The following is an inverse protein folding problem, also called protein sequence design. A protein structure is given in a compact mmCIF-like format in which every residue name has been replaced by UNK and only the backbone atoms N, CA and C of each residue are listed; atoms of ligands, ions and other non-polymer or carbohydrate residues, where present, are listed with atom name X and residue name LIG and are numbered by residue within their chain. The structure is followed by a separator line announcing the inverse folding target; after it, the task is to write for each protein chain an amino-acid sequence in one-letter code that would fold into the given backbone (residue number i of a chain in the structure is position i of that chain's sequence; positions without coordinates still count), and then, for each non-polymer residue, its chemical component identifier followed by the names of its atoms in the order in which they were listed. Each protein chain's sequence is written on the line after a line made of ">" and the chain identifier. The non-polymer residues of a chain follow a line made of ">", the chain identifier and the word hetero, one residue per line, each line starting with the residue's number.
data_IF_240544717027
#
_entry.id   IF_240544717027
#
_cell.length_a   1.000
_cell.length_b   1.000
_cell.length_c   1.000
_cell.angle_alpha   90.00
_cell.angle_beta   90.00
_cell.angle_gamma   90.00
#
_symmetry.space_group_name_H-M   'P 1'
#
loop_
_entity.id
_entity.type
_entity.pdbx_description
1 polymer ?
#
# COMPACT_ATOMS: atom_id res chain seq x y z
N UNK A 1 -48.60 1.17 -24.01
CA UNK A 1 -47.43 1.38 -22.71
C UNK A 1 -47.22 0.40 -21.55
N UNK A 2 -46.68 -0.15 -21.51
CA UNK A 2 -46.67 -1.05 -20.76
C UNK A 2 -45.40 -0.58 -19.65
N UNK A 3 -46.18 -0.02 -18.39
CA UNK A 3 -45.74 0.64 -17.40
C UNK A 3 -44.73 -1.16 -16.86
N UNK A 4 -43.78 -1.65 -16.82
CA UNK A 4 -43.27 -2.56 -15.66
C UNK A 4 -42.84 -1.84 -14.58
N UNK A 5 -44.05 -2.38 -13.13
CA UNK A 5 -43.05 -2.09 -12.04
C UNK A 5 -42.84 -3.25 -11.06
N UNK A 6 -41.61 -2.89 -10.31
CA UNK A 6 -40.87 -3.69 -9.74
C UNK A 6 -41.06 -3.22 -8.42
N UNK A 7 -41.72 -3.99 -7.50
CA UNK A 7 -41.88 -3.90 -6.24
C UNK A 7 -41.01 -4.65 -4.77
N UNK A 8 -39.78 -4.44 -4.38
CA UNK A 8 -38.95 -5.10 -3.71
C UNK A 8 -39.46 -4.66 -2.18
N UNK A 9 -39.46 -5.79 -0.92
CA UNK A 9 -39.93 -5.80 -0.02
C UNK A 9 -38.48 -6.42 0.85
N UNK A 10 -38.44 -5.67 1.77
CA UNK A 10 -37.44 -5.93 2.95
C UNK A 10 -38.17 -5.99 4.37
N UNK A 11 -37.90 -7.21 5.05
CA UNK A 11 -38.54 -7.53 6.23
C UNK A 11 -37.41 -7.36 7.09
N UNK A 12 -37.52 -6.48 7.76
CA UNK A 12 -36.78 -6.42 8.91
C UNK A 12 -37.56 -6.20 10.92
N UNK A 13 -37.36 -7.82 10.80
CA UNK A 13 -37.93 -8.09 11.88
C UNK A 13 -39.28 -7.29 11.53
N UNK A 14 -39.80 -6.97 12.90
CA UNK A 14 -41.60 -5.93 13.30
C UNK A 14 -41.55 -4.88 12.22
N UNK A 15 -40.60 -4.33 11.35
CA UNK A 15 -40.87 -3.53 10.20
C UNK A 15 -40.75 -4.18 9.09
N UNK A 16 -41.57 -4.04 8.21
CA UNK A 16 -42.29 -3.90 6.64
C UNK A 16 -41.97 -2.96 6.03
N UNK A 17 -40.93 -2.63 4.81
CA UNK A 17 -40.86 -1.44 4.59
C UNK A 17 -40.71 -2.12 2.93
N UNK A 18 -41.33 -1.35 1.99
CA UNK A 18 -41.61 -1.74 0.49
C UNK A 18 -41.00 -0.42 -0.19
N UNK A 19 -40.62 -0.59 -1.37
CA UNK A 19 -39.90 0.48 -2.54
C UNK A 19 -40.44 -0.17 -3.63
N UNK A 20 -41.29 1.12 -4.40
CA UNK A 20 -41.75 0.44 -5.85
C UNK A 20 -40.30 1.43 -6.66
N UNK A 21 -39.97 1.32 -7.63
CA UNK A 21 -39.53 1.58 -9.17
C UNK A 21 -40.76 1.05 -9.91
N UNK A 22 -41.16 2.15 -10.66
CA UNK A 22 -41.62 2.28 -12.30
C UNK A 22 -40.94 2.61 -13.54
N UNK A 23 -40.45 1.46 -14.25
CA UNK A 23 -40.15 2.31 -15.46
C UNK A 23 -40.58 2.00 -16.80
N UNK A 24 -40.56 3.44 -17.29
CA UNK A 24 -41.35 3.73 -18.65
C UNK A 24 -41.14 3.53 -19.83
N UNK A 25 -40.96 2.44 -20.76
CA UNK A 25 -40.36 2.00 -21.82
C UNK A 25 -41.09 3.34 -22.95
N UNK A 26 -40.48 4.52 -23.11
CA UNK A 26 -40.47 5.08 -24.45
C UNK A 26 -40.28 4.45 -25.88
N UNK A 27 -41.25 3.27 -26.91
CA UNK A 27 -40.82 2.76 -27.81
C UNK A 27 -40.11 3.66 -29.11
N UNK A 28 -39.12 3.65 -29.29
CA UNK A 28 -38.30 3.98 -30.71
C UNK A 28 -38.25 2.86 -31.60
N UNK A 29 -39.23 3.17 -32.22
CA UNK A 29 -39.55 1.73 -33.71
C UNK A 29 -38.12 1.54 -34.41
N UNK A 30 -37.54 0.99 -33.82
CA UNK A 30 -36.35 0.23 -34.97
C UNK A 30 -36.66 -1.23 -35.35
N UNK A 31 -37.01 -1.37 -36.75
CA UNK A 31 -37.01 -3.06 -37.29
C UNK A 31 -35.96 -3.24 -37.19
N UNK A 32 -35.43 -5.16 -36.48
CA UNK A 32 -35.17 -5.81 -36.67
C UNK A 32 -35.08 -6.61 -35.09
N UNK A 33 -35.45 -7.94 -35.19
CA UNK A 33 -35.99 -8.66 -34.04
C UNK A 33 -35.30 -9.10 -33.28
N UNK A 34 -34.43 -9.82 -33.55
CA UNK A 34 -33.19 -10.62 -33.61
C UNK A 34 -31.96 -10.41 -32.28
N UNK A 35 -31.69 -9.58 -32.19
CA UNK A 35 -30.55 -8.94 -31.69
C UNK A 35 -30.93 -8.11 -30.12
N UNK A 36 -32.09 -7.44 -29.78
CA UNK A 36 -32.84 -7.48 -28.77
C UNK A 36 -33.05 -8.18 -27.64
N UNK A 37 -33.45 -9.38 -28.25
CA UNK A 37 -33.71 -10.33 -26.82
C UNK A 37 -32.40 -10.87 -26.00
N UNK A 38 -31.64 -11.29 -26.89
CA UNK A 38 -29.89 -11.88 -26.34
C UNK A 38 -29.61 -10.90 -25.92
N UNK A 39 -29.48 -9.15 -25.88
CA UNK A 39 -29.12 -7.96 -24.63
C UNK A 39 -29.59 -7.91 -23.59
N UNK A 40 -31.07 -8.13 -23.84
CA UNK A 40 -32.07 -7.86 -22.82
C UNK A 40 -32.12 -8.89 -21.48
N UNK A 41 -31.66 -10.20 -22.11
CA UNK A 41 -31.37 -11.30 -21.47
C UNK A 41 -29.91 -11.13 -20.57
N UNK A 42 -28.76 -11.06 -21.16
CA UNK A 42 -27.79 -10.82 -20.91
C UNK A 42 -27.87 -9.31 -19.45
N UNK A 43 -28.72 -8.50 -19.87
CA UNK A 43 -28.42 -6.63 -19.23
C UNK A 43 -29.30 -7.45 -18.00
N UNK A 44 -30.92 -8.81 -17.73
CA UNK A 44 -31.01 -8.61 -16.90
C UNK A 44 -30.58 -9.80 -15.78
N UNK A 45 -29.68 -10.77 -16.23
CA UNK A 45 -28.71 -11.61 -15.84
C UNK A 45 -27.99 -11.10 -14.61
N UNK A 46 -27.32 -9.87 -15.38
CA UNK A 46 -26.18 -9.30 -14.66
C UNK A 46 -26.78 -8.38 -13.55
N UNK A 47 -27.85 -7.65 -14.08
CA UNK A 47 -29.07 -7.04 -12.74
C UNK A 47 -29.13 -7.67 -11.70
N UNK A 48 -29.36 -8.93 -11.98
CA UNK A 48 -30.18 -9.49 -11.07
C UNK A 48 -28.65 -10.64 -9.94
N UNK A 49 -28.01 -10.64 -10.60
CA UNK A 49 -26.34 -11.42 -9.91
C UNK A 49 -25.91 -10.27 -9.07
N UNK A 50 -26.00 -9.09 -9.24
CA UNK A 50 -25.64 -7.55 -8.90
C UNK A 50 -26.46 -7.40 -7.56
N UNK A 51 -27.79 -7.39 -7.48
CA UNK A 51 -28.96 -7.12 -6.56
C UNK A 51 -28.33 -8.51 -5.14
N UNK A 52 -28.17 -9.43 -5.64
CA UNK A 52 -27.93 -10.82 -5.15
C UNK A 52 -26.43 -10.65 -3.92
N UNK A 53 -25.43 -10.12 -4.82
CA UNK A 53 -23.87 -9.53 -4.75
C UNK A 53 -24.32 -8.43 -3.43
N UNK A 54 -24.91 -7.70 -3.69
CA UNK A 54 -25.01 -5.99 -2.96
C UNK A 54 -25.84 -6.94 -1.69
N UNK A 55 -26.82 -7.79 -1.54
CA UNK A 55 -27.56 -8.02 -0.67
C UNK A 55 -26.91 -9.05 -0.13
N UNK A 56 -25.81 -9.80 -0.23
CA UNK A 56 -24.68 -10.69 0.69
C UNK A 56 -23.66 -9.76 1.41
N UNK A 57 -23.55 -8.80 1.07
CA UNK A 57 -22.32 -7.79 1.32
C UNK A 57 -23.10 -7.05 2.48
N UNK A 58 -24.13 -6.91 2.97
CA UNK A 58 -24.44 -6.02 3.91
C UNK A 58 -25.28 -6.32 5.19
N UNK A 59 -25.12 -7.81 5.14
CA UNK A 59 -25.65 -8.78 6.62
C UNK A 59 -24.13 -9.40 7.11
N UNK A 60 -23.51 -8.53 7.65
CA UNK A 60 -22.18 -8.98 8.73
C UNK A 60 -22.75 -9.08 10.20
N UNK A 61 -22.97 -9.98 10.26
CA UNK A 61 -23.17 -10.79 11.68
C UNK A 61 -22.54 -11.69 12.05
N UNK A 62 -21.30 -11.88 12.42
CA UNK A 62 -20.64 -12.58 13.35
C UNK A 62 -20.64 -13.92 13.35
N UNK A 63 -19.23 -14.61 13.32
CA UNK A 63 -18.73 -15.59 13.66
C UNK A 63 -17.73 -16.21 12.69
N UNK A 64 -16.57 -16.22 12.81
CA UNK A 64 -15.38 -17.22 13.28
C UNK A 64 -15.41 -18.25 11.54
N UNK A 65 -16.24 -18.15 10.57
CA UNK A 65 -16.10 -18.97 9.22
C UNK A 65 -14.52 -17.99 8.86
N UNK A 66 -13.67 -18.98 8.11
CA UNK A 66 -12.57 -18.03 8.46
C UNK A 66 -12.24 -17.36 7.49
N UNK A 67 -10.96 -16.47 8.29
CA UNK A 67 -10.74 -15.24 6.89
C UNK A 67 -10.46 -15.92 5.36
N UNK A 68 -9.97 -17.30 5.45
CA UNK A 68 -9.44 -18.11 4.35
C UNK A 68 -10.91 -18.42 3.46
N UNK A 69 -12.14 -18.42 3.85
CA UNK A 69 -13.49 -19.08 3.10
C UNK A 69 -13.79 -17.63 2.61
N UNK A 70 -13.59 -16.58 3.01
CA UNK A 70 -13.54 -15.39 2.39
C UNK A 70 -12.42 -14.68 1.32
N UNK A 71 -11.52 -15.23 1.07
CA UNK A 71 -10.55 -15.09 0.36
C UNK A 71 -11.23 -15.98 -1.08
N UNK A 72 -11.20 -17.52 -0.37
CA UNK A 72 -11.48 -18.67 -1.68
C UNK A 72 -13.09 -17.52 -3.00
N UNK A 73 -13.78 -17.26 -1.79
CA UNK A 73 -14.93 -16.64 -2.56
C UNK A 73 -14.53 -15.43 -2.84
N UNK A 74 -13.66 -14.35 -2.65
CA UNK A 74 -13.72 -13.46 -3.32
C UNK A 74 -12.57 -13.72 -4.91
N UNK A 75 -11.95 -14.89 -4.71
CA UNK A 75 -11.31 -15.49 -6.01
C UNK A 75 -12.03 -16.07 -7.21
N UNK A 76 -12.84 -16.15 -6.58
CA UNK A 76 -14.14 -16.86 -7.13
C UNK A 76 -14.74 -15.96 -7.87
N UNK A 77 -15.06 -14.69 -7.55
CA UNK A 77 -15.84 -13.86 -8.16
C UNK A 77 -14.96 -12.59 -8.59
N UNK A 78 -14.04 -12.48 -8.51
CA UNK A 78 -12.78 -11.78 -9.40
C UNK A 78 -12.90 -13.03 -10.60
N UNK A 79 -12.20 -14.01 -10.45
CA UNK A 79 -12.71 -14.97 -11.92
C UNK A 79 -14.09 -15.00 -13.07
N UNK A 80 -15.31 -15.12 -12.11
CA UNK A 80 -15.99 -14.78 -12.90
C UNK A 80 -16.36 -13.26 -13.44
N UNK A 81 -15.95 -12.29 -12.56
CA UNK A 81 -16.21 -10.79 -13.40
C UNK A 81 -14.97 -10.96 -14.23
N UNK A 82 -13.76 -11.74 -14.40
CA UNK A 82 -12.75 -11.59 -15.06
C UNK A 82 -13.15 -12.33 -16.78
N UNK A 83 -14.10 -13.36 -16.76
CA UNK A 83 -14.78 -14.08 -17.38
C UNK A 83 -15.39 -13.06 -18.23
N UNK A 84 -16.65 -12.40 -17.53
CA UNK A 84 -17.51 -11.45 -18.05
C UNK A 84 -16.93 -10.46 -18.46
N UNK A 85 -16.03 -9.60 -18.18
CA UNK A 85 -14.93 -8.81 -18.84
C UNK A 85 -14.49 -9.40 -20.09
N UNK A 86 -14.15 -10.45 -20.34
CA UNK A 86 -13.37 -11.04 -21.30
C UNK A 86 -14.69 -10.87 -22.74
N UNK A 87 -15.62 -11.53 -22.30
CA UNK A 87 -16.46 -11.32 -22.93
C UNK A 87 -17.17 -9.97 -23.83
N UNK A 88 -17.61 -9.61 -22.99
CA UNK A 88 -17.36 -7.68 -23.13
C UNK A 88 -16.89 -7.20 -23.66
N UNK A 89 -15.69 -7.06 -23.70
CA UNK A 89 -14.47 -6.83 -24.59
C UNK A 89 -14.85 -7.70 -25.88
N UNK A 90 -14.74 -8.88 -26.22
CA UNK A 90 -14.85 -9.75 -27.49
C UNK A 90 -16.16 -9.36 -28.06
N UNK A 91 -17.31 -8.86 -27.31
CA UNK A 91 -18.42 -8.31 -27.92
C UNK A 91 -18.14 -6.50 -28.17
N UNK A 92 -17.09 -5.80 -27.88
CA UNK A 92 -16.87 -4.94 -27.91
C UNK A 92 -17.59 -3.75 -26.85
N UNK A 93 -18.64 -4.03 -26.53
CA UNK A 93 -19.33 -3.33 -25.34
C UNK A 93 -18.73 -2.27 -24.18
N UNK A 94 -18.63 -1.17 -24.95
CA UNK A 94 -17.86 -0.23 -24.09
C UNK A 94 -18.60 0.14 -22.61
N UNK A 95 -19.83 0.12 -22.39
CA UNK A 95 -20.81 0.06 -21.47
C UNK A 95 -20.48 -0.64 -20.39
N UNK A 96 -20.36 -1.92 -20.51
CA UNK A 96 -20.49 -3.37 -20.13
C UNK A 96 -19.08 -3.44 -19.51
N UNK A 97 -18.20 -3.47 -20.20
CA UNK A 97 -16.78 -3.16 -20.24
C UNK A 97 -16.34 -1.92 -18.80
N UNK A 98 -16.44 -1.09 -18.92
CA UNK A 98 -16.43 0.21 -17.97
C UNK A 98 -16.62 0.18 -16.56
N UNK A 99 -18.21 -1.18 -16.32
CA UNK A 99 -18.80 -1.71 -15.36
C UNK A 99 -18.15 -2.54 -14.57
N UNK A 100 -17.73 -3.47 -15.55
CA UNK A 100 -17.40 -4.73 -14.86
C UNK A 100 -15.89 -4.83 -14.84
N UNK A 101 -15.29 -3.72 -15.01
CA UNK A 101 -13.85 -3.28 -14.61
C UNK A 101 -14.07 -2.15 -13.40
N UNK A 102 -14.75 -1.82 -13.17
CA UNK A 102 -14.68 -0.99 -11.65
C UNK A 102 -15.07 -1.92 -10.62
N UNK A 103 -16.08 -3.22 -11.07
CA UNK A 103 -16.55 -4.38 -10.13
C UNK A 103 -15.33 -5.09 -9.69
N UNK A 104 -14.39 -5.30 -10.69
CA UNK A 104 -13.54 -6.54 -10.92
C UNK A 104 -11.94 -5.26 -10.00
N UNK A 105 -12.05 -4.11 -10.28
CA UNK A 105 -10.71 -3.23 -9.50
C UNK A 105 -11.30 -3.45 -8.03
N UNK A 106 -12.74 -3.54 -7.42
CA UNK A 106 -12.96 -3.21 -6.29
C UNK A 106 -13.10 -4.62 -5.29
N UNK A 107 -13.37 -6.01 -6.26
CA UNK A 107 -12.98 -7.28 -5.39
C UNK A 107 -11.64 -7.13 -5.41
N UNK A 108 -10.71 -6.95 -6.65
CA UNK A 108 -9.22 -6.99 -6.48
C UNK A 108 -8.53 -6.25 -5.33
N UNK A 109 -9.21 -5.40 -4.96
CA UNK A 109 -8.52 -4.63 -3.67
C UNK A 109 -9.17 -5.16 -2.22
N UNK A 110 -10.18 -5.46 -2.20
CA UNK A 110 -10.97 -6.64 -1.67
C UNK A 110 -9.64 -7.86 -0.75
N UNK A 111 -9.06 -8.60 -2.09
CA UNK A 111 -8.15 -9.60 -2.01
C UNK A 111 -6.83 -9.10 -1.59
N UNK A 112 -6.19 -8.31 -2.21
CA UNK A 112 -4.93 -7.29 -1.87
C UNK A 112 -4.78 -7.20 -0.27
N UNK A 113 -6.21 -6.48 0.25
CA UNK A 113 -6.29 -5.69 1.43
C UNK A 113 -6.29 -7.03 2.61
N UNK A 114 -6.77 -8.22 2.27
CA UNK A 114 -6.72 -9.50 3.03
C UNK A 114 -4.85 -10.24 3.11
N UNK A 115 -4.37 -10.00 1.76
CA UNK A 115 -2.97 -10.42 2.05
C UNK A 115 -1.91 -10.07 2.24
N UNK A 116 -2.23 -8.22 2.90
CA UNK A 116 -1.25 -7.41 4.01
C UNK A 116 -1.31 -8.11 5.35
N UNK A 117 -2.50 -8.77 5.84
CA UNK A 117 -2.54 -9.60 6.95
C UNK A 117 -2.20 -11.10 7.01
N UNK A 118 -1.84 -11.91 5.78
CA UNK A 118 -1.15 -13.17 5.89
C UNK A 118 0.23 -13.07 5.94
N UNK A 119 0.72 -12.32 5.38
CA UNK A 119 2.51 -11.83 4.68
C UNK A 119 3.32 -12.18 6.11
N UNK A 120 2.55 -11.68 7.36
CA UNK A 120 3.67 -11.67 8.63
C UNK A 120 3.86 -12.91 9.53
N UNK A 121 3.36 -14.37 8.98
CA UNK A 121 3.08 -15.48 9.73
C UNK A 121 4.94 -16.40 8.88
N UNK A 122 5.70 -16.74 9.97
CA UNK A 122 6.91 -16.75 8.94
C UNK A 122 6.97 -18.77 8.59
N UNK A 123 5.68 -19.08 8.10
CA UNK A 123 6.07 -20.61 7.75
C UNK A 123 4.44 -20.40 7.07
N UNK A 124 4.58 -19.33 5.52
CA UNK A 124 3.83 -19.62 4.14
C UNK A 124 4.57 -20.89 3.66
N UNK A 125 3.77 -21.94 3.18
CA UNK A 125 3.84 -23.11 2.33
C UNK A 125 3.87 -22.08 0.89
N UNK A 126 5.06 -22.77 -0.09
CA UNK A 126 5.38 -22.33 -1.26
C UNK A 126 3.82 -22.42 -2.41
N UNK A 127 3.09 -22.77 -1.95
CA UNK A 127 2.04 -23.08 -2.96
C UNK A 127 1.15 -21.82 -2.63
N UNK A 128 0.85 -21.27 -1.37
CA UNK A 128 0.40 -20.11 -1.54
C UNK A 128 0.56 -18.91 -1.82
N UNK A 129 2.35 -18.85 -2.01
CA UNK A 129 3.22 -17.89 -2.86
C UNK A 129 2.69 -18.30 -4.29
N UNK A 130 2.56 -19.52 -4.90
CA UNK A 130 2.39 -19.80 -5.96
C UNK A 130 0.77 -19.00 -6.69
N UNK A 131 0.22 -19.54 -6.11
CA UNK A 131 -1.62 -19.22 -5.96
C UNK A 131 -1.86 -17.73 -6.36
N UNK A 132 -0.76 -16.77 -5.66
CA UNK A 132 -0.74 -15.30 -5.76
C UNK A 132 -0.59 -14.64 -6.59
N UNK A 133 0.72 -15.37 -7.29
CA UNK A 133 1.75 -14.83 -8.17
C UNK A 133 0.68 -15.17 -9.54
N UNK A 134 0.21 -16.48 -9.80
CA UNK A 134 -1.04 -16.66 -10.91
C UNK A 134 -2.11 -15.70 -11.06
N UNK A 135 -2.65 -15.66 -9.48
CA UNK A 135 -3.67 -14.48 -9.49
C UNK A 135 -3.26 -13.17 -10.28
N UNK A 136 -2.39 -12.71 -9.46
CA UNK A 136 -1.31 -11.03 -10.28
C UNK A 136 -1.41 -11.33 -11.21
N UNK A 137 -0.53 -12.30 -12.31
CA UNK A 137 -0.78 -12.47 -13.41
C UNK A 137 -2.13 -12.43 -14.49
N UNK A 138 -3.12 -13.38 -13.81
CA UNK A 138 -4.47 -13.16 -14.54
C UNK A 138 -5.03 -11.84 -14.56
N UNK A 139 -4.88 -11.12 -13.26
CA UNK A 139 -5.65 -9.53 -13.09
C UNK A 139 -4.61 -8.71 -14.03
N UNK A 140 -3.38 -8.96 -13.78
CA UNK A 140 -2.71 -7.76 -15.21
C UNK A 140 -2.89 -7.67 -16.30
N UNK A 141 -3.31 -9.02 -16.62
CA UNK A 141 -3.24 -9.23 -18.56
C UNK A 141 -4.68 -8.94 -18.65
N UNK A 142 -5.94 -8.87 -17.31
CA UNK A 142 -7.42 -8.62 -18.38
C UNK A 142 -7.43 -7.09 -18.12
N UNK A 143 -6.87 -6.40 -17.40
CA UNK A 143 -6.58 -5.12 -17.00
C UNK A 143 -5.91 -4.12 -18.60
N UNK A 144 -4.61 -5.23 -18.55
CA UNK A 144 -3.97 -4.54 -20.43
C UNK A 144 -4.89 -4.94 -21.24
N UNK A 145 -5.65 -6.10 -21.62
CA UNK A 145 -6.78 -6.43 -22.49
C UNK A 145 -7.88 -5.22 -22.36
N UNK A 146 -8.37 -4.60 -21.28
CA UNK A 146 -8.98 -4.04 -20.96
C UNK A 146 -8.59 -2.51 -21.34
N UNK A 147 -7.30 -2.12 -21.81
CA UNK A 147 -6.49 -0.62 -21.86
C UNK A 147 -6.47 0.34 -20.79
N UNK A 148 -6.53 -0.99 -19.42
CA UNK A 148 -6.68 -0.28 -18.06
C UNK A 148 -5.12 -0.46 -17.47
N UNK A 149 -4.74 -0.92 -18.08
CA UNK A 149 -2.90 -0.81 -17.64
C UNK A 149 -2.12 -1.13 -19.31
N UNK A 150 -0.97 -0.32 -19.29
CA UNK A 150 -0.11 -0.30 -20.07
C UNK A 150 0.84 -1.55 -20.54
N UNK A 151 1.33 -2.86 -19.71
CA UNK A 151 1.88 -3.62 -19.24
C UNK A 151 1.07 -4.94 -18.89
N UNK A 152 1.71 -5.59 -19.72
CA UNK A 152 0.75 -6.82 -19.86
C UNK A 152 1.25 -7.64 -18.08
N UNK A 153 2.55 -7.74 -18.33
CA UNK A 153 3.45 -8.05 -16.66
C UNK A 153 3.00 -7.61 -15.56
N UNK A 154 2.58 -8.02 -14.66
CA UNK A 154 2.59 -7.46 -12.89
C UNK A 154 3.53 -6.96 -12.17
N UNK A 155 4.60 -7.38 -12.82
CA UNK A 155 5.94 -7.04 -12.32
C UNK A 155 6.63 -6.05 -13.29
N UNK A 156 5.73 -5.10 -14.16
CA UNK A 156 6.39 -4.18 -15.32
C UNK A 156 5.74 -2.86 -14.59
N UNK A 157 6.44 -2.04 -15.59
CA UNK A 157 5.69 -0.39 -15.29
C UNK A 157 6.17 0.05 -16.25
N UNK A 158 4.76 0.93 -17.13
CA UNK A 158 5.12 1.55 -18.43
C UNK A 158 5.78 2.94 -17.93
N UNK A 159 6.90 3.11 -18.19
CA UNK A 159 7.71 4.52 -18.11
C UNK A 159 8.34 4.89 -19.26
N UNK A 160 8.61 5.77 -19.90
CA UNK A 160 8.98 6.13 -21.06
C UNK A 160 8.88 5.34 -22.12
N UNK A 161 7.55 5.58 -22.71
CA UNK A 161 6.96 4.09 -23.95
C UNK A 161 7.78 2.91 -24.06
N UNK A 162 8.28 1.95 -22.22
CA UNK A 162 8.08 1.00 -22.56
C UNK A 162 7.87 0.18 -21.14
N UNK A 163 7.66 -0.89 -21.10
CA UNK A 163 7.74 -1.64 -19.92
C UNK A 163 8.82 -2.29 -19.34
N UNK A 164 9.24 -1.97 -18.03
CA UNK A 164 10.59 -1.97 -17.59
C UNK A 164 10.33 -2.53 -16.03
N UNK A 165 10.91 -3.47 -15.32
CA UNK A 165 10.51 -4.29 -14.34
C UNK A 165 10.62 -3.29 -13.18
N UNK A 166 9.57 -2.96 -12.33
CA UNK A 166 9.61 -3.06 -10.88
C UNK A 166 10.89 -2.63 -10.24
N UNK A 167 11.22 -1.46 -9.51
CA UNK A 167 12.57 -1.30 -8.69
C UNK A 167 13.75 -1.37 -9.82
N UNK A 168 13.73 -0.88 -10.89
CA UNK A 168 15.14 -1.23 -11.64
C UNK A 168 15.21 0.71 -11.65
N UNK A 169 16.57 0.24 -10.87
CA UNK A 169 17.47 1.44 -10.64
C UNK A 169 18.29 2.75 -11.65
N UNK A 170 18.24 1.99 -12.95
CA UNK A 170 18.74 2.48 -14.03
C UNK A 170 18.39 3.24 -14.74
N UNK A 171 16.67 3.52 -14.91
CA UNK A 171 16.11 4.28 -15.39
C UNK A 171 15.55 5.96 -14.30
N UNK A 172 16.25 5.56 -13.61
CA UNK A 172 16.10 6.78 -12.35
C UNK A 172 16.95 7.59 -11.88
N UNK A 173 17.23 8.73 -11.05
CA UNK A 173 18.22 9.51 -10.93
C UNK A 173 18.51 8.56 -9.49
N UNK A 174 20.02 9.20 -9.55
CA UNK A 174 20.73 8.43 -8.08
C UNK A 174 19.42 8.71 -6.97
N UNK A 175 20.27 7.30 -6.06
CA UNK A 175 19.05 7.12 -5.21
C UNK A 175 17.73 6.96 -5.19
N UNK A 176 16.97 6.69 -6.25
CA UNK A 176 15.81 6.31 -6.89
C UNK A 176 15.70 5.31 -7.41
N UNK A 177 14.45 4.26 -7.26
CA UNK A 177 13.94 3.60 -8.19
C UNK A 177 12.72 3.81 -8.85
N UNK A 178 12.17 2.60 -9.54
CA UNK A 178 11.16 3.05 -10.10
C UNK A 178 9.90 1.84 -9.91
N UNK A 179 9.09 2.85 -9.44
CA UNK A 179 7.60 2.52 -8.85
C UNK A 179 6.32 2.20 -9.52
N UNK A 180 5.21 1.68 -9.55
CA UNK A 180 3.86 1.13 -9.94
C UNK A 180 3.24 2.57 -9.94
N UNK A 181 2.82 3.22 -10.79
CA UNK A 181 2.06 4.19 -10.40
C UNK A 181 0.53 4.29 -11.50
N UNK A 182 -0.66 4.89 -11.34
CA UNK A 182 -2.08 5.28 -11.41
C UNK A 182 -1.71 4.15 -13.11
N UNK A 183 -2.47 3.42 -13.74
CA UNK A 183 -2.79 2.69 -14.74
C UNK A 183 -1.56 1.94 -15.15
N UNK A 184 -0.38 1.73 -14.04
CA UNK A 184 0.44 1.33 -14.94
C UNK A 184 1.57 2.13 -15.30
N UNK A 185 1.36 3.31 -15.23
CA UNK A 185 2.34 4.63 -15.59
C UNK A 185 3.44 4.60 -14.28
N UNK A 186 4.40 4.10 -14.33
CA UNK A 186 5.80 4.29 -13.62
C UNK A 186 6.42 5.75 -13.33
N UNK A 187 6.96 5.75 -12.32
CA UNK A 187 7.20 7.23 -11.48
C UNK A 187 8.58 6.34 -10.80
N UNK A 188 9.74 7.06 -10.71
CA UNK A 188 10.68 7.23 -9.33
C UNK A 188 10.31 7.91 -8.10
N UNK A 189 10.80 6.99 -7.41
CA UNK A 189 10.42 7.80 -6.25
C UNK A 189 12.06 7.09 -4.91
N UNK A 190 12.14 7.80 -4.22
CA UNK A 190 12.95 7.58 -3.47
C UNK A 190 13.19 6.08 -2.82
N UNK A 191 14.31 5.26 -3.23
CA UNK A 191 14.91 3.76 -3.00
C UNK A 191 14.19 3.58 -1.42
N UNK A 192 13.52 2.24 -0.80
CA UNK A 192 13.74 1.68 0.33
C UNK A 192 14.70 1.50 1.13
N UNK A 193 15.44 1.26 0.00
CA UNK A 193 17.37 0.73 1.06
C UNK A 193 17.43 1.83 2.20
N UNK A 194 17.01 1.43 3.51
CA UNK A 194 17.65 1.89 4.42
C UNK A 194 19.14 1.97 4.78
N UNK A 195 20.10 2.92 4.56
CA UNK A 195 21.45 3.05 4.84
C UNK A 195 21.65 2.26 5.93
N UNK A 196 22.71 2.04 6.54
CA UNK A 196 23.62 1.37 7.80
C UNK A 196 23.03 1.87 9.44
N UNK A 197 22.42 3.32 8.41
CA UNK A 197 21.72 3.94 9.82
C UNK A 197 20.38 3.73 10.35
N UNK A 198 19.56 2.80 9.70
CA UNK A 198 17.82 2.85 9.60
C UNK A 198 17.24 4.10 9.14
N UNK A 199 18.10 4.91 9.14
CA UNK A 199 17.19 6.32 8.06
C UNK A 199 16.96 6.24 6.90
N UNK A 200 15.86 6.83 6.26
CA UNK A 200 15.42 6.80 5.07
C UNK A 200 15.92 7.88 4.06
N UNK A 201 16.06 7.72 2.61
CA UNK A 201 16.20 8.87 2.34
C UNK A 201 14.94 9.72 2.10
N UNK A 202 14.98 10.78 1.70
CA UNK A 202 13.89 11.72 1.52
C UNK A 202 13.93 12.50 0.26
N UNK A 203 13.26 12.45 -0.42
CA UNK A 203 13.12 13.32 -1.59
C UNK A 203 13.53 14.94 -1.29
N UNK A 204 14.13 15.60 -2.35
CA UNK A 204 14.15 16.54 -2.18
C UNK A 204 13.60 17.27 -3.77
N UNK A 205 12.55 18.36 -3.29
CA UNK A 205 11.64 18.85 -4.77
C UNK A 205 12.85 19.55 -5.84
N UNK A 206 13.90 20.06 -5.19
CA UNK A 206 14.33 21.26 -6.50
C UNK A 206 15.51 20.76 -7.27
N UNK A 207 15.89 19.37 -6.85
CA UNK A 207 16.99 18.61 -7.32
C UNK A 207 16.53 17.27 -8.00
N UNK A 208 14.80 17.08 -7.62
CA UNK A 208 14.64 15.75 -8.15
C UNK A 208 14.70 14.58 -7.95
N UNK A 209 15.68 14.67 -6.94
CA UNK A 209 16.84 13.34 -6.17
C UNK A 209 16.39 13.27 -4.54
N UNK A 210 16.61 12.15 -4.47
CA UNK A 210 16.17 11.43 -2.76
C UNK A 210 18.41 11.64 -1.71
N UNK A 211 17.98 11.95 -0.88
CA UNK A 211 18.75 12.25 -0.34
C UNK A 211 19.18 11.63 1.30
N UNK A 212 20.42 10.60 1.98
CA UNK A 212 20.13 10.43 3.23
C UNK A 212 19.92 11.43 4.33
N UNK A 213 19.06 11.47 5.31
CA UNK A 213 18.87 11.91 6.38
C UNK A 213 19.97 12.21 7.00
N UNK A 214 20.79 13.09 7.71
CA UNK A 214 21.92 13.84 8.78
C UNK A 214 23.50 13.88 7.48
N UNK A 215 23.24 13.56 6.32
CA UNK A 215 24.22 13.58 5.47
C UNK A 215 24.17 15.29 4.74
N UNK A 216 25.42 15.92 4.46
CA UNK A 216 24.90 17.22 3.33
C UNK A 216 23.82 17.00 2.38
N UNK A 217 24.13 15.94 1.91
CA UNK A 217 22.82 16.08 0.62
C UNK A 217 23.00 17.05 -0.25
N UNK A 218 21.33 17.61 -0.27
CA UNK A 218 21.76 19.34 -1.26
C UNK A 218 21.95 20.29 -0.62
N UNK A 219 22.11 20.28 0.33
CA UNK A 219 22.70 21.63 1.76
C UNK A 219 24.00 22.21 1.24
N UNK A 220 23.96 23.07 1.86
CA UNK A 220 25.53 24.45 1.26
C UNK A 220 26.63 23.61 2.77
N UNK A 221 27.56 23.60 2.78
CA UNK A 221 28.53 23.36 3.47
C UNK A 221 28.33 23.88 4.98
N UNK A 222 28.40 22.97 6.28
CA UNK A 222 27.94 23.21 7.24
C UNK A 222 26.96 22.78 7.60
N UNK A 223 26.25 22.56 6.24
CA UNK A 223 24.39 22.41 6.79
C UNK A 223 24.23 20.55 6.39
N UNK A 224 23.04 20.11 6.88
CA UNK A 224 22.75 18.75 6.97
C UNK A 224 21.15 18.76 6.02
N UNK A 225 20.88 17.82 5.73
CA UNK A 225 19.88 17.60 5.39
C UNK A 225 18.73 16.97 6.29
N UNK A 226 17.89 17.37 7.18
CA UNK A 226 17.31 16.46 7.58
C UNK A 226 15.36 16.40 7.13
N UNK A 227 14.43 15.65 7.87
CA UNK A 227 13.26 15.45 7.63
C UNK A 227 12.54 15.97 8.96
N UNK A 228 12.21 17.03 9.23
CA UNK A 228 11.19 17.18 10.55
C UNK A 228 9.64 17.52 10.02
N UNK A 229 9.09 18.91 10.18
CA UNK A 229 7.96 18.82 9.19
C UNK A 229 7.96 18.51 7.71
N UNK A 230 8.63 19.12 7.05
CA UNK A 230 9.03 18.76 5.44
C UNK A 230 10.97 18.64 5.67
N UNK A 231 10.98 18.65 4.58
CA UNK A 231 12.61 18.38 4.12
C UNK A 231 13.51 19.30 4.07
N UNK A 232 14.14 19.59 5.12
CA UNK A 232 15.28 21.08 4.95
C UNK A 232 16.48 20.97 5.34
N UNK A 233 17.32 22.64 5.18
CA UNK A 233 18.79 21.84 5.32
C UNK A 233 19.28 22.92 6.37
N UNK A 234 19.58 21.82 7.53
CA UNK A 234 19.79 22.75 8.76
C UNK A 234 21.37 22.80 9.39
N UNK A 235 21.64 23.91 9.71
CA UNK A 235 23.53 23.81 10.26
C UNK A 235 23.42 22.47 11.04
N UNK A 236 24.54 22.44 11.03
CA UNK A 236 25.45 21.16 11.80
C UNK A 236 25.41 21.52 13.20
N UNK A 237 24.88 20.82 14.27
CA UNK A 237 25.63 21.18 15.80
C UNK A 237 26.85 21.17 15.70
N UNK A 238 27.21 21.82 16.65
CA UNK A 238 28.83 21.78 17.20
C UNK A 238 28.92 20.23 17.94
N UNK A 239 29.94 19.50 17.40
CA UNK A 239 30.53 18.14 17.69
C UNK A 239 29.81 16.96 17.02
N UNK A 240 28.86 17.57 15.91
CA UNK A 240 27.93 16.40 15.23
C UNK A 240 29.02 16.45 13.38
N UNK A 241 29.36 15.28 13.12
CA UNK A 241 29.10 15.19 12.28
C UNK A 241 27.74 14.75 10.62
N UNK A 242 28.44 15.57 9.80
CA UNK A 242 26.80 15.07 8.79
C UNK A 242 27.26 14.19 7.48
N UNK A 243 27.13 12.77 8.75
CA UNK A 243 27.53 11.68 7.87
C UNK A 243 26.38 10.52 8.14
N UNK A 244 25.19 10.98 7.88
CA UNK A 244 23.88 9.90 8.15
C UNK A 244 24.16 9.19 9.27
N UNK A 245 25.24 8.86 10.08
CA UNK A 245 25.29 8.01 10.93
C UNK A 245 25.16 8.67 12.22
N UNK A 246 24.73 10.19 12.58
CA UNK A 246 24.61 11.21 13.59
C UNK A 246 23.22 11.92 13.95
N UNK A 247 22.79 11.39 14.94
CA UNK A 247 21.39 12.61 15.25
C UNK A 247 21.69 13.37 16.18
N UNK A 248 21.12 14.71 16.29
CA UNK A 248 20.81 15.62 17.52
C UNK A 248 19.89 15.57 18.01
N UNK A 249 19.45 15.56 19.64
CA UNK A 249 18.58 15.85 20.48
C UNK A 249 19.02 15.03 21.75
N UNK A 250 17.91 15.03 22.25
CA UNK A 250 17.66 14.45 23.71
C UNK A 250 17.31 12.70 23.14
N UNK A 251 17.69 11.68 24.16
CA UNK A 251 17.65 10.82 24.55
C UNK A 251 16.15 10.64 25.42
N UNK A 252 14.71 10.13 25.07
CA UNK A 252 13.85 10.08 25.95
C UNK A 252 13.78 9.59 27.14
N UNK A 253 14.91 8.26 27.50
CA UNK A 253 14.67 7.16 28.84
C UNK A 253 14.98 8.26 29.84
N UNK A 254 15.91 9.18 30.04
CA UNK A 254 16.27 10.39 31.09
C UNK A 254 15.58 11.25 31.84
N UNK A 255 14.64 10.94 32.82
CA UNK A 255 13.83 12.16 33.17
C UNK A 255 14.53 13.00 33.66
N UNK A 256 16.01 13.01 33.57
CA UNK A 256 17.18 14.23 33.81
C UNK A 256 18.08 14.71 33.01
N UNK A 257 17.55 14.59 31.34
CA UNK A 257 18.17 13.92 30.29
C UNK A 257 19.02 15.28 30.33
N UNK A 258 21.04 15.12 30.42
CA UNK A 258 21.65 16.29 30.27
C UNK A 258 21.33 16.84 28.66
N UNK A 259 21.32 17.82 27.95
CA UNK A 259 20.69 18.76 27.28
C UNK A 259 21.01 18.01 26.04
N UNK A 260 20.63 18.58 24.79
CA UNK A 260 20.80 18.10 23.71
C UNK A 260 21.96 18.11 22.69
N UNK A 261 22.51 17.14 22.47
CA UNK A 261 23.59 16.45 21.74
C UNK A 261 23.82 15.29 21.08
N UNK A 262 24.95 15.43 20.06
CA UNK A 262 25.58 14.50 18.98
C UNK A 262 24.97 13.00 20.01
N UNK A 263 24.47 12.11 19.13
CA UNK A 263 24.62 10.52 19.39
C UNK A 263 25.07 9.84 17.93
N UNK A 264 25.70 8.94 17.72
CA UNK A 264 26.21 8.16 17.15
C UNK A 264 24.91 6.90 17.04
N UNK A 265 24.33 6.75 16.00
CA UNK A 265 23.19 5.77 15.78
C UNK A 265 24.16 4.09 15.93
N UNK A 266 23.75 3.36 17.06
CA UNK A 266 24.24 1.89 16.92
C UNK A 266 25.57 1.70 17.99
N UNK A 267 25.88 3.18 19.03
CA UNK A 267 26.50 3.44 19.79
C UNK A 267 26.28 3.02 21.38
N UNK A 268 26.90 2.61 22.05
CA UNK A 268 26.25 2.70 23.39
C UNK A 268 25.81 3.79 24.02
N UNK A 269 24.44 3.21 24.83
CA UNK A 269 23.93 4.24 25.27
C UNK A 269 24.51 5.11 26.73
N UNK A 270 25.62 4.02 27.05
CA UNK A 270 26.11 3.98 28.50
C UNK A 270 27.82 4.55 28.41
N UNK A 271 27.68 5.65 28.66
CA UNK A 271 28.85 5.73 29.35
C UNK A 271 28.99 6.62 30.87
N UNK A 272 28.17 6.09 31.50
CA UNK A 272 27.33 6.34 32.89
C UNK A 272 26.94 5.45 33.87
N UNK A 273 27.61 4.41 34.16
CA UNK A 273 28.38 4.97 35.76
C UNK A 273 29.75 3.78 35.87
N UNK A 274 30.67 4.04 35.27
CA UNK A 274 31.98 3.87 36.11
C UNK A 274 31.99 4.33 38.00
N UNK A 275 31.28 3.47 38.48
CA UNK A 275 30.70 3.58 39.57
C UNK A 275 29.99 2.37 40.90
N UNK A 276 30.80 1.43 40.80
CA UNK A 276 30.69 0.16 41.91
C UNK A 276 30.83 -1.19 41.04
N UNK A 277 31.97 -1.61 40.69
CA UNK A 277 32.29 -3.25 40.77
C UNK A 277 31.53 -3.78 41.92
N UNK A 278 30.54 -3.89 42.11
CA UNK A 278 29.91 -5.14 42.90
C UNK A 278 29.82 -6.47 42.48
N UNK A 279 30.90 -7.70 42.63
CA UNK A 279 30.75 -8.96 42.26
C UNK A 279 29.55 -9.43 42.51
N UNK A 280 28.83 -9.48 41.25
CA UNK A 280 26.58 -10.32 41.34
C UNK A 280 27.50 -11.34 39.76
N UNK A 281 26.79 -12.60 39.95
CA UNK A 281 26.97 -13.47 39.07
C UNK A 281 25.99 -13.15 37.99
N UNK A 282 25.76 -12.06 37.52
CA UNK A 282 24.28 -12.01 36.70
C UNK A 282 24.55 -11.85 35.87
N UNK A 283 23.47 -12.26 34.94
CA UNK A 283 23.89 -12.48 33.59
C UNK A 283 24.38 -11.33 32.45
N UNK A 284 24.69 -11.93 31.21
CA UNK A 284 25.45 -10.84 30.20
C UNK A 284 24.39 -9.60 30.67
N UNK A 285 25.14 -8.21 30.46
CA UNK A 285 23.96 -6.84 30.75
C UNK A 285 24.10 -6.68 29.36
N UNK A 286 22.63 -7.03 28.82
CA UNK A 286 22.07 -6.79 27.76
C UNK A 286 22.00 -5.18 27.20
N UNK A 287 23.49 -4.89 26.24
CA UNK A 287 23.75 -3.63 25.93
C UNK A 287 23.07 -2.81 25.26
N UNK A 288 22.18 -1.63 25.57
CA UNK A 288 21.44 -0.72 24.99
C UNK A 288 22.15 0.00 24.22
N UNK A 289 22.10 0.27 22.55
CA UNK A 289 22.55 1.38 21.59
C UNK A 289 21.48 2.37 21.37
N UNK A 290 21.88 3.17 20.87
CA UNK A 290 21.49 5.12 20.25
C UNK A 290 20.72 3.91 19.15
N UNK A 291 19.43 4.34 19.00
CA UNK A 291 18.18 3.71 18.02
C UNK A 291 17.29 5.17 17.67
N UNK A 292 17.11 4.94 16.16
CA UNK A 292 16.52 6.09 15.61
C UNK A 292 15.01 5.72 15.14
N UNK A 293 13.93 6.73 15.70
CA UNK A 293 12.42 6.35 14.89
C UNK A 293 11.90 7.47 13.89
N UNK A 294 11.52 7.42 13.21
CA UNK A 294 10.84 8.66 12.59
C UNK A 294 9.42 9.11 12.67
N UNK A 295 8.93 9.55 13.49
CA UNK A 295 7.52 9.52 13.77
C UNK A 295 6.66 10.65 12.94
N UNK A 296 5.15 10.61 12.98
CA UNK A 296 4.52 10.89 11.74
C UNK A 296 4.61 12.54 11.52
N UNK A 297 5.02 13.00 12.65
CA UNK A 297 5.45 14.63 12.68
C UNK A 297 6.91 14.76 11.83
N UNK A 298 7.27 13.75 11.16
CA UNK A 298 8.81 14.03 10.75
C UNK A 298 9.45 14.22 11.64
N UNK A 299 9.51 14.19 13.39
CA UNK A 299 10.89 14.70 14.08
C UNK A 299 11.35 13.16 14.01
N UNK A 300 12.69 13.32 14.49
CA UNK A 300 13.64 12.04 14.93
C UNK A 300 13.40 11.73 16.96
N UNK A 301 12.45 10.39 16.77
CA UNK A 301 12.40 10.23 18.02
C UNK A 301 13.80 9.01 18.67
N UNK A 302 14.84 9.75 19.35
CA UNK A 302 15.89 9.53 19.56
C UNK A 302 15.65 8.55 21.09
N UNK A 303 16.57 7.45 21.11
CA UNK A 303 16.05 6.21 21.98
C UNK A 303 16.92 5.38 22.27
N UNK A 304 17.05 4.53 23.72
CA UNK A 304 18.23 3.40 23.97
C UNK A 304 17.27 2.32 24.00
N UNK A 305 17.67 1.35 22.94
CA UNK A 305 17.21 -0.02 23.03
C UNK A 305 18.40 -0.96 22.32
N UNK A 306 17.85 -2.18 23.05
CA UNK A 306 18.96 -3.37 22.75
C UNK A 306 18.63 -3.58 21.33
N UNK A 307 20.37 -3.43 20.90
CA UNK A 307 20.59 -4.35 19.43
C UNK A 307 19.72 -4.75 18.86
N UNK A 308 18.54 -4.45 17.92
CA UNK A 308 17.93 -5.71 17.62
C UNK A 308 18.44 -6.29 16.20
N UNK A 309 19.42 -5.71 15.53
CA UNK A 309 20.85 -6.40 14.43
C UNK A 309 21.21 -7.38 15.59
N UNK A 310 21.16 -7.54 16.67
CA UNK A 310 21.98 -8.87 17.36
C UNK A 310 20.99 -10.00 17.34
N UNK A 311 19.77 -9.62 17.13
CA UNK A 311 18.52 -10.47 18.02
C UNK A 311 18.04 -10.92 16.62
N UNK A 312 18.12 -10.10 15.42
CA UNK A 312 17.43 -10.58 14.24
C UNK A 312 18.19 -11.22 13.02
N UNK A 313 18.31 -12.69 14.04
CA UNK A 313 18.16 -13.79 12.92
C UNK A 313 16.56 -14.39 12.95
N UNK A 314 15.89 -14.42 13.81
CA UNK A 314 14.72 -13.99 14.20
C UNK A 314 13.63 -13.55 14.45
N UNK A 315 12.78 -13.41 12.83
CA UNK A 315 11.10 -13.31 13.37
C UNK A 315 11.00 -11.52 13.59
N UNK A 316 9.74 -10.70 13.08
CA UNK A 316 8.73 -10.56 13.46
C UNK A 316 8.56 -9.24 13.44
N UNK A 317 7.67 -8.35 12.60
CA UNK A 317 7.65 -7.23 12.62
C UNK A 317 6.31 -6.43 13.36
N UNK A 318 6.40 -6.05 14.55
CA UNK A 318 4.79 -6.04 15.06
C UNK A 318 4.41 -4.21 14.69
N UNK A 319 3.29 -4.17 13.98
CA UNK A 319 2.36 -3.27 13.83
C UNK A 319 2.22 -2.36 14.58
N UNK A 320 1.83 -1.07 15.09
CA UNK A 320 1.07 0.01 15.47
C UNK A 320 1.58 1.46 15.52
N UNK A 321 1.17 2.48 14.93
CA UNK A 321 0.96 3.62 14.83
C UNK A 321 2.32 4.77 13.74
N UNK A 322 1.79 4.88 13.20
CA UNK A 322 1.86 6.10 11.69
C UNK A 322 3.29 6.65 11.71
N UNK A 323 3.58 7.49 10.98
CA UNK A 323 3.12 7.45 9.33
C UNK A 323 3.89 8.01 8.33
N UNK A 324 4.36 7.55 7.89
CA UNK A 324 4.27 7.94 6.52
C UNK A 324 4.63 6.88 5.47
N UNK A 325 3.33 5.88 5.09
CA UNK A 325 3.17 5.06 4.28
C UNK A 325 3.47 4.91 2.77
N UNK A 326 4.28 3.55 2.56
CA UNK A 326 4.20 3.91 0.81
C UNK A 326 2.84 3.81 0.57
N UNK A 327 2.95 4.77 -0.29
CA UNK A 327 1.28 4.60 -1.17
C UNK A 327 0.93 3.37 -1.96
N UNK A 328 -0.48 2.97 -1.43
CA UNK A 328 -1.17 1.71 -2.08
C UNK A 328 -0.86 2.04 -3.55
N UNK A 329 -0.26 0.90 -4.46
CA UNK A 329 -0.33 1.15 -6.05
C UNK A 329 -0.78 1.76 -6.60
N UNK A 330 -0.50 2.45 -7.36
CA UNK A 330 -0.72 3.45 -8.36
C UNK A 330 -1.59 4.58 -7.63
N UNK A 331 -1.42 4.57 -6.11
CA UNK A 331 -1.55 5.85 -5.23
C UNK A 331 -0.07 6.35 -5.22
N UNK A 332 0.52 7.16 -5.50
CA UNK A 332 2.14 7.90 -5.35
C UNK A 332 1.91 8.63 -4.15
N UNK A 333 3.12 8.77 -3.33
CA UNK A 333 3.51 9.37 -1.98
C UNK A 333 3.61 10.09 -2.42
N UNK A 334 2.36 11.24 -1.36
CA UNK A 334 2.17 12.45 -1.47
C UNK A 334 3.25 13.25 -1.12
N UNK A 335 3.93 14.60 -0.79
CA UNK A 335 4.51 15.77 0.13
C UNK A 335 4.22 15.31 1.32
N UNK A 336 3.67 14.59 1.91
CA UNK A 336 3.37 13.90 3.33
C UNK A 336 2.97 12.85 3.60
N UNK A 337 3.62 11.96 2.97
CA UNK A 337 3.94 10.38 3.26
C UNK A 337 2.76 9.63 2.61
N UNK A 338 1.62 10.32 2.33
CA UNK A 338 0.49 9.75 2.51
C UNK A 338 0.09 8.79 1.37
N UNK A 339 -0.30 8.17 1.48
CA UNK A 339 -1.70 7.42 0.17
C UNK A 339 -2.16 7.95 -0.78
N UNK A 340 -2.46 8.51 -1.61
CA UNK A 340 -3.55 8.84 -2.80
C UNK A 340 -3.26 8.33 -3.99
N UNK A 341 -4.34 7.81 -4.22
CA UNK A 341 -5.42 7.29 -5.46
C UNK A 341 -4.40 7.19 -6.73
N UNK A 342 -4.53 5.92 -7.27
CA UNK A 342 -5.02 4.57 -6.96
C UNK A 342 -4.28 4.09 -8.60
N UNK A 343 -3.55 2.32 -8.16
CA UNK A 343 -3.72 1.50 -9.38
C UNK A 343 -4.64 0.30 -8.90
N UNK A 344 -6.04 0.26 -9.25
CA UNK A 344 -6.95 1.38 -10.18
C UNK A 344 -7.16 2.63 -10.14
N UNK A 345 -7.17 3.10 -11.22
CA UNK A 345 -8.07 4.38 -11.46
C UNK A 345 -9.77 3.86 -11.34
#
# INVERSE_FOLDING_TARGET
>A
MTTLTFTVQVDLGNTRRSRSVSVNDEIYSISKPDICAQHFLLYSSVITRNLLLFATTFEHKQRDATAAEDRELLVKNLKSLGADLTESLEFNDHQLTETLLLEFKDVWRGITQQQQHIIVSPSVDDDVINANDDLMHYAAKLLFLAKDRHCESPFETFFKDQCLPIRNIEVCPENMEIYDGPNNEGFCDCSDVKGNNTLRMIYWDETGQCYFQNTQGPCDVGQWFVLKDVPKCEVIPEECPADGQHVYGNIGTFKNSAGSKCWKIGNPCTKLTSGRSHRSSSPPSVVKVVQVEQLDDGNLRIFCDVNKNYIKAVSAVSASSLGFNSCDPGTYRNRFGKCSRGFFG
#
